data_IF_963816473265
#
_entry.id   IF_963816473265
#
_cell.length_a   1.000
_cell.length_b   1.000
_cell.length_c   1.000
_cell.angle_alpha   90.00
_cell.angle_beta   90.00
_cell.angle_gamma   90.00
#
_symmetry.space_group_name_H-M   'P 1'
#
loop_
_entity.id
_entity.type
_entity.pdbx_description
1 polymer ?
#
# COMPACT_ATOMS: atom_id res chain seq x y z
N UNK A 1 -19.94 21.15 21.17
CA UNK A 1 -18.25 19.99 21.10
C UNK A 1 -18.78 18.68 20.09
N UNK A 2 -20.20 18.25 20.13
CA UNK A 2 -20.93 17.46 19.26
C UNK A 2 -20.85 17.36 17.95
N UNK A 3 -21.40 18.93 17.41
CA UNK A 3 -21.74 19.24 16.54
C UNK A 3 -20.19 19.08 15.46
N UNK A 4 -18.89 19.90 16.26
CA UNK A 4 -17.66 19.59 15.93
C UNK A 4 -17.18 18.22 15.49
N UNK A 5 -17.36 17.35 16.44
CA UNK A 5 -17.14 16.10 16.35
C UNK A 5 -17.84 14.86 15.09
N UNK A 6 -19.09 15.31 14.63
CA UNK A 6 -19.87 14.90 13.72
C UNK A 6 -19.67 15.78 12.55
N UNK A 7 -18.86 17.13 12.65
CA UNK A 7 -18.64 17.47 11.59
C UNK A 7 -17.37 16.82 10.88
N UNK A 8 -16.21 16.66 11.84
CA UNK A 8 -15.42 15.70 11.70
C UNK A 8 -15.43 14.46 10.92
N UNK A 9 -16.19 13.38 11.76
CA UNK A 9 -16.97 12.50 10.99
C UNK A 9 -16.90 12.37 9.74
N UNK A 10 -17.91 13.26 9.35
CA UNK A 10 -18.65 13.30 8.07
C UNK A 10 -17.72 13.69 7.12
N UNK A 11 -16.83 14.82 7.09
CA UNK A 11 -15.82 15.20 6.72
C UNK A 11 -14.76 13.96 5.88
N UNK A 12 -14.44 13.34 7.09
CA UNK A 12 -13.59 12.22 6.76
C UNK A 12 -14.10 11.37 6.06
N UNK A 13 -15.21 10.91 6.16
CA UNK A 13 -15.89 10.01 4.98
C UNK A 13 -16.55 10.27 3.63
N UNK A 14 -16.71 11.50 4.08
CA UNK A 14 -16.43 12.19 1.93
C UNK A 14 -15.30 12.03 1.95
N UNK A 15 -14.00 12.41 2.39
CA UNK A 15 -12.71 12.09 1.61
C UNK A 15 -12.77 10.69 1.74
N UNK A 16 -12.99 10.12 2.46
CA UNK A 16 -12.72 8.35 2.01
C UNK A 16 -13.53 8.34 1.00
N UNK A 17 -14.78 8.47 1.12
CA UNK A 17 -15.41 7.69 -0.45
C UNK A 17 -14.94 8.34 -1.73
N UNK A 18 -14.24 9.73 -2.03
CA UNK A 18 -13.54 10.24 -2.36
C UNK A 18 -12.33 9.74 -3.02
N UNK A 19 -11.65 9.33 -2.12
CA UNK A 19 -10.53 8.37 -2.25
C UNK A 19 -10.47 6.74 -2.75
N UNK A 20 -11.61 6.38 -2.40
CA UNK A 20 -12.27 5.03 -2.63
C UNK A 20 -12.41 4.81 -4.28
N UNK A 21 -13.53 6.04 -4.98
CA UNK A 21 -13.71 6.31 -6.04
C UNK A 21 -12.53 6.37 -7.08
N UNK A 22 -11.40 7.35 -6.61
CA UNK A 22 -9.83 7.19 -7.09
C UNK A 22 -9.68 6.26 -7.08
N UNK A 23 -9.12 5.64 -6.31
CA UNK A 23 -8.61 4.31 -6.15
C UNK A 23 -9.26 2.91 -7.02
N UNK A 24 -10.44 2.99 -7.15
CA UNK A 24 -11.76 2.55 -7.47
C UNK A 24 -11.46 2.53 -9.32
N UNK A 25 -11.13 3.49 -9.75
CA UNK A 25 -10.87 3.90 -10.95
C UNK A 25 -9.33 3.16 -11.55
N UNK A 26 -8.55 3.43 -10.21
CA UNK A 26 -7.39 2.85 -11.27
C UNK A 26 -7.24 1.29 -11.19
N UNK A 27 -7.87 0.41 -10.31
CA UNK A 27 -8.38 -0.88 -10.40
C UNK A 27 -9.00 -1.10 -11.56
N UNK A 28 -10.34 -0.59 -11.90
CA UNK A 28 -10.49 -0.56 -13.33
C UNK A 28 -9.81 -0.32 -13.93
N UNK A 29 -9.26 0.50 -14.53
CA UNK A 29 -8.10 0.57 -15.15
C UNK A 29 -7.33 -0.86 -15.34
N UNK A 30 -6.56 -1.07 -14.50
CA UNK A 30 -5.94 -2.01 -14.35
C UNK A 30 -6.72 -3.88 -14.71
N UNK A 31 -7.76 -4.08 -14.30
CA UNK A 31 -8.63 -5.07 -14.84
C UNK A 31 -9.28 -4.91 -16.49
N UNK A 32 -9.21 -3.64 -16.89
CA UNK A 32 -9.37 -3.59 -18.17
C UNK A 32 -8.20 -4.03 -19.11
N UNK A 33 -7.17 -3.80 -18.45
CA UNK A 33 -6.16 -4.03 -18.96
C UNK A 33 -5.48 -5.15 -19.03
N UNK A 34 -5.57 -5.87 -17.74
CA UNK A 34 -5.10 -7.30 -17.68
C UNK A 34 -5.95 -8.52 -18.52
N UNK A 35 -7.55 -8.01 -18.64
CA UNK A 35 -8.63 -8.83 -19.61
C UNK A 35 -8.38 -8.58 -20.95
N UNK A 36 -7.32 -7.60 -21.32
CA UNK A 36 -7.12 -7.11 -22.74
C UNK A 36 -5.33 -7.88 -22.99
N UNK A 37 -5.12 -7.76 -21.95
CA UNK A 37 -3.88 -7.96 -22.07
C UNK A 37 -3.50 -9.41 -21.16
N UNK A 38 -3.98 -10.23 -21.07
CA UNK A 38 -3.64 -11.43 -20.41
C UNK A 38 -2.02 -11.92 -19.99
N UNK A 39 -1.49 -12.33 -21.25
CA UNK A 39 -0.24 -12.89 -21.19
C UNK A 39 0.67 -11.94 -20.45
N UNK A 40 0.58 -10.89 -21.15
CA UNK A 40 1.71 -9.30 -20.82
C UNK A 40 1.38 -9.01 -19.32
N UNK A 41 0.21 -9.28 -18.90
CA UNK A 41 0.40 -8.58 -17.29
C UNK A 41 0.68 -10.12 -16.36
N UNK A 42 0.37 -11.05 -16.90
CA UNK A 42 0.84 -12.44 -16.05
C UNK A 42 2.08 -12.52 -16.09
N UNK A 43 3.17 -12.13 -17.04
CA UNK A 43 4.49 -11.90 -17.19
C UNK A 43 5.37 -10.83 -16.06
N UNK A 44 4.24 -9.61 -16.52
CA UNK A 44 4.52 -8.33 -15.33
C UNK A 44 4.34 -8.73 -14.14
N UNK A 45 3.46 -10.02 -13.77
CA UNK A 45 3.64 -9.58 -12.54
C UNK A 45 4.49 -11.07 -11.67
N UNK A 46 5.34 -11.67 -12.63
CA UNK A 46 6.34 -12.66 -11.60
C UNK A 46 7.05 -11.76 -12.11
N UNK A 47 7.25 -10.90 -12.50
CA UNK A 47 8.65 -9.85 -12.42
C UNK A 47 8.57 -8.74 -11.13
N UNK A 48 7.18 -9.59 -9.51
CA UNK A 48 7.04 -8.87 -8.63
C UNK A 48 7.62 -9.99 -7.64
N UNK A 49 8.18 -9.60 -6.68
CA UNK A 49 8.62 -10.52 -5.58
C UNK A 49 7.95 -10.75 -4.65
N UNK A 50 6.73 -12.03 -4.69
CA UNK A 50 6.04 -12.49 -3.88
C UNK A 50 5.95 -12.71 -2.43
N UNK A 51 7.36 -13.17 -2.18
CA UNK A 51 7.61 -13.30 -0.73
C UNK A 51 7.32 -11.59 -0.24
N UNK A 52 8.29 -10.56 -0.86
CA UNK A 52 8.32 -9.36 0.05
C UNK A 52 6.78 -9.13 -0.26
N UNK A 53 6.34 -9.12 -1.04
CA UNK A 53 5.02 -8.51 -1.28
C UNK A 53 3.92 -9.13 0.23
N UNK A 54 4.30 -10.29 0.23
CA UNK A 54 3.51 -11.24 1.54
C UNK A 54 3.78 -10.66 2.79
N UNK A 55 5.40 -10.19 2.97
CA UNK A 55 5.86 -10.04 4.70
C UNK A 55 5.19 -8.83 4.31
N UNK A 56 5.27 -7.64 3.51
CA UNK A 56 4.50 -6.23 3.73
C UNK A 56 3.08 -6.60 4.11
N UNK A 57 2.11 -7.38 3.37
CA UNK A 57 1.29 -7.51 3.79
C UNK A 57 0.90 -8.42 5.45
N UNK A 58 1.77 -8.64 5.76
CA UNK A 58 1.76 -9.23 6.99
C UNK A 58 2.00 -8.48 8.26
N UNK A 59 2.50 -6.97 8.15
CA UNK A 59 3.37 -6.21 8.69
C UNK A 59 1.97 -5.08 8.25
N UNK A 60 1.30 -4.78 7.25
CA UNK A 60 0.46 -4.28 6.90
C UNK A 60 -1.00 -4.37 7.93
N UNK A 61 -1.41 -5.72 8.52
CA UNK A 61 -2.28 -6.23 9.08
C UNK A 61 -2.22 -6.47 10.36
N UNK A 62 -1.01 -6.76 10.73
CA UNK A 62 0.01 -6.16 12.29
C UNK A 62 -0.18 -4.88 12.81
N UNK A 63 0.30 -3.35 11.57
CA UNK A 63 0.21 -1.97 11.83
C UNK A 63 -1.48 -1.89 12.29
N UNK A 64 -2.43 -1.92 11.06
CA UNK A 64 -3.98 -2.07 11.48
C UNK A 64 -4.41 -3.01 12.59
N UNK A 65 -4.28 -3.73 13.03
CA UNK A 65 -4.22 -4.59 14.22
C UNK A 65 -4.24 -3.48 15.59
N UNK A 66 -2.51 -2.99 15.46
CA UNK A 66 -1.62 -2.16 16.30
C UNK A 66 -2.65 -0.44 16.41
N UNK A 67 -3.23 0.03 15.18
CA UNK A 67 -3.65 0.90 15.06
C UNK A 67 -5.40 1.08 16.02
N UNK A 68 -6.02 -0.20 15.54
CA UNK A 68 -7.31 -0.34 16.72
C UNK A 68 -7.57 -0.49 17.78
N UNK A 69 -6.10 -1.38 18.49
CA UNK A 69 -5.92 -1.41 19.68
C UNK A 69 -5.82 0.06 20.68
N UNK A 70 -5.03 0.98 19.72
CA UNK A 70 -5.07 2.29 19.94
C UNK A 70 -6.34 2.99 20.01
N UNK A 71 -6.79 3.19 18.77
CA UNK A 71 -7.90 3.44 19.46
C UNK A 71 -9.30 3.25 20.37
N UNK A 72 -8.86 1.97 20.98
CA UNK A 72 -9.47 1.34 21.98
C UNK A 72 -8.76 1.40 23.35
N UNK A 73 -7.63 1.83 23.39
CA UNK A 73 -7.08 2.17 24.70
C UNK A 73 -6.99 3.35 25.15
N UNK A 74 -7.61 4.93 23.88
CA UNK A 74 -8.32 5.60 23.29
C UNK A 74 -9.60 5.85 24.25
N UNK A 75 -10.09 5.53 24.18
CA UNK A 75 -11.72 4.85 24.56
C UNK A 75 -11.67 4.69 25.93
N UNK A 76 -10.38 3.29 26.57
CA UNK A 76 -10.74 3.25 28.01
C UNK A 76 -9.61 3.84 28.72
N UNK A 77 -9.35 5.72 28.47
CA UNK A 77 -8.64 6.22 28.81
C UNK A 77 -6.80 5.50 29.30
N UNK A 78 -6.37 4.56 29.09
CA UNK A 78 -5.34 3.56 28.98
C UNK A 78 -4.15 4.78 28.44
N UNK A 79 -3.83 6.13 28.78
CA UNK A 79 -2.96 6.55 27.55
C UNK A 79 -1.47 6.10 27.78
N UNK A 80 -0.83 5.39 28.36
CA UNK A 80 0.02 4.70 28.32
C UNK A 80 0.02 3.39 27.44
N UNK A 81 -1.15 2.60 27.10
CA UNK A 81 -0.98 2.05 26.38
C UNK A 81 -1.08 2.62 24.78
N UNK A 82 -2.22 3.66 24.74
CA UNK A 82 -2.24 3.99 23.41
C UNK A 82 -0.96 4.78 22.87
N UNK A 83 -0.19 5.76 23.53
CA UNK A 83 1.35 6.38 22.92
C UNK A 83 2.00 4.48 21.82
N UNK A 84 1.87 3.67 23.23
CA UNK A 84 2.94 2.54 22.99
C UNK A 84 1.99 1.73 21.26
N UNK A 85 0.90 1.68 21.37
CA UNK A 85 0.22 1.06 20.12
C UNK A 85 0.64 1.99 18.99
N UNK A 86 0.61 3.60 19.03
CA UNK A 86 0.32 4.08 18.21
C UNK A 86 1.96 4.17 17.52
N UNK A 87 2.85 3.86 18.77
CA UNK A 87 4.55 3.80 18.00
C UNK A 87 4.73 2.58 17.38
N UNK A 88 4.72 1.74 17.66
CA UNK A 88 4.22 0.37 16.87
C UNK A 88 3.62 0.47 15.68
N UNK A 89 2.07 1.02 15.53
CA UNK A 89 1.97 1.45 14.06
C UNK A 89 3.09 1.78 13.20
N UNK A 90 3.16 3.27 14.15
CA UNK A 90 4.35 4.13 13.66
C UNK A 90 5.61 3.02 12.94
N UNK A 91 6.45 2.53 13.33
CA UNK A 91 7.32 1.64 13.59
C UNK A 91 7.08 0.41 12.43
N UNK A 92 5.52 -0.25 12.49
CA UNK A 92 5.12 -0.88 11.39
C UNK A 92 5.34 -0.20 10.16
N UNK A 93 4.78 1.07 9.97
CA UNK A 93 4.61 1.39 8.62
C UNK A 93 5.96 1.79 8.16
N UNK A 94 7.05 2.02 8.57
CA UNK A 94 8.45 2.74 8.43
C UNK A 94 9.09 1.04 7.97
N UNK A 95 8.93 -0.19 8.99
CA UNK A 95 9.40 -1.20 7.77
C UNK A 95 8.67 -1.30 7.47
N UNK A 96 7.14 -1.32 6.49
CA UNK A 96 6.47 -1.53 5.15
C UNK A 96 6.99 -0.60 4.06
N UNK A 97 7.97 0.86 4.35
CA UNK A 97 8.10 1.90 3.51
C UNK A 97 9.36 1.21 3.25
N UNK A 98 10.27 0.82 4.06
CA UNK A 98 11.62 0.40 3.72
C UNK A 98 11.61 -0.81 3.08
N UNK A 99 10.64 -1.68 2.96
CA UNK A 99 11.07 -3.25 2.43
C UNK A 99 10.45 -2.66 1.15
N UNK A 100 9.68 -1.74 0.91
CA UNK A 100 8.69 -0.75 -0.52
C UNK A 100 10.26 -0.49 -1.49
N UNK A 101 10.86 0.59 -0.13
CA UNK A 101 11.98 0.91 -0.64
C UNK A 101 13.27 -0.04 -1.52
N UNK A 102 13.31 -1.03 -0.79
CA UNK A 102 14.27 -2.13 -1.27
C UNK A 102 13.96 -2.68 -2.48
N UNK A 103 12.54 -3.02 -2.59
CA UNK A 103 11.66 -3.84 -3.98
C UNK A 103 11.59 -2.76 -4.64
N UNK A 104 11.87 -1.26 -4.80
CA UNK A 104 11.80 -0.34 -5.77
C UNK A 104 12.83 0.29 -6.76
N UNK A 105 14.31 0.04 -5.58
CA UNK A 105 15.67 0.43 -5.85
C UNK A 105 16.29 -1.04 -6.69
N UNK A 106 15.94 -2.59 -6.59
CA UNK A 106 15.63 -3.45 -7.31
C UNK A 106 15.87 -3.20 -8.69
N UNK A 107 13.85 -2.69 -8.60
CA UNK A 107 13.47 -3.04 -10.21
C UNK A 107 14.41 -1.77 -10.89
N UNK A 108 15.07 -0.56 -9.99
CA UNK A 108 15.67 0.46 -10.86
C UNK A 108 16.63 0.28 -10.97
N UNK A 109 17.36 -0.80 -10.45
CA UNK A 109 18.52 -1.39 -10.76
C UNK A 109 18.59 -2.40 -11.89
N UNK A 110 17.51 -3.02 -12.02
CA UNK A 110 16.70 -4.12 -13.03
C UNK A 110 16.88 -3.06 -14.74
N UNK A 111 16.88 -2.29 -14.57
CA UNK A 111 16.14 -1.51 -15.88
C UNK A 111 14.27 -1.45 -15.97
N UNK A 112 14.12 -1.88 -15.08
CA UNK A 112 13.08 -2.43 -15.03
C UNK A 112 11.70 -0.98 -14.43
N UNK A 113 12.59 -0.23 -14.79
CA UNK A 113 11.49 1.64 -14.86
C UNK A 113 10.97 1.61 -15.73
N UNK A 114 9.54 2.15 -16.35
CA UNK A 114 9.14 2.12 -17.41
C UNK A 114 9.34 3.63 -18.15
N UNK A 115 10.59 4.40 -17.49
CA UNK A 115 10.54 5.47 -18.35
C UNK A 115 11.24 4.96 -19.74
N UNK A 116 10.89 5.83 -20.87
CA UNK A 116 11.61 5.91 -22.35
C UNK A 116 13.29 5.54 -22.61
N UNK A 117 13.83 6.09 -21.48
CA UNK A 117 15.09 5.57 -21.57
C UNK A 117 15.53 4.71 -20.55
N UNK A 118 15.28 4.13 -19.85
CA UNK A 118 15.80 2.95 -18.74
C UNK A 118 14.72 1.85 -19.02
N UNK A 119 13.65 1.78 -19.77
CA UNK A 119 13.13 0.64 -19.99
C UNK A 119 13.86 -0.17 -21.05
N UNK A 120 14.74 -1.41 -20.81
CA UNK A 120 15.23 -2.81 -21.40
C UNK A 120 15.01 -3.72 -21.07
N UNK A 121 13.98 -4.81 -21.11
CA UNK A 121 13.82 -6.07 -20.46
C UNK A 121 15.11 -6.73 -21.36
N UNK A 122 15.38 -6.16 -22.53
CA UNK A 122 16.37 -6.85 -23.16
C UNK A 122 17.90 -7.23 -22.97
N UNK A 123 18.23 -7.02 -21.79
CA UNK A 123 19.34 -7.84 -20.94
C UNK A 123 18.96 -8.69 -19.99
N UNK A 124 19.33 -9.68 -20.82
CA UNK A 124 20.18 -10.34 -21.56
C UNK A 124 19.33 -11.65 -22.68
N UNK A 125 19.58 -11.57 -23.74
CA UNK A 125 19.85 -12.89 -24.77
C UNK A 125 19.81 -14.08 -23.73
N UNK A 126 18.83 -14.94 -24.28
CA UNK A 126 18.42 -16.50 -23.71
C UNK A 126 19.79 -16.94 -23.25
N UNK A 127 19.96 -16.38 -21.91
CA UNK A 127 20.99 -17.18 -20.78
C UNK A 127 19.70 -18.48 -20.58
N UNK A 128 20.04 -19.43 -20.87
CA UNK A 128 19.18 -20.64 -20.18
C UNK A 128 18.76 -20.90 -18.92
N UNK A 129 19.01 -20.22 -18.16
CA UNK A 129 18.89 -19.87 -16.11
C UNK A 129 18.25 -19.12 -15.82
N UNK A 130 17.77 -17.49 -17.46
CA UNK A 130 17.57 -16.43 -16.81
C UNK A 130 16.03 -16.05 -16.85
N UNK A 131 15.05 -16.35 -15.80
CA UNK A 131 13.87 -15.82 -15.51
C UNK A 131 13.04 -14.86 -15.76
N UNK A 132 13.78 -13.54 -16.46
CA UNK A 132 13.56 -12.11 -16.49
C UNK A 132 13.44 -11.81 -18.20
N UNK A 133 13.69 -12.94 -18.67
CA UNK A 133 13.59 -12.53 -20.39
C UNK A 133 11.99 -12.48 -20.42
N UNK A 134 11.61 -11.13 -21.24
CA UNK A 134 10.22 -11.37 -21.80
C UNK A 134 9.97 -11.14 -23.21
N UNK A 135 9.27 -12.07 -23.40
CA UNK A 135 9.16 -12.29 -25.14
C UNK A 135 9.26 -10.54 -25.32
N UNK A 136 10.16 -10.60 -26.59
CA UNK A 136 9.58 -9.11 -27.42
C UNK A 136 8.57 -8.91 -28.21
N UNK A 137 7.27 -9.67 -28.22
CA UNK A 137 5.71 -9.50 -28.48
C UNK A 137 5.51 -8.49 -27.66
N UNK A 138 5.24 -9.12 -26.01
CA UNK A 138 4.85 -9.18 -24.42
C UNK A 138 5.65 -7.68 -24.23
N UNK A 139 6.67 -7.28 -24.36
CA UNK A 139 7.12 -5.91 -24.30
C UNK A 139 6.52 -5.12 -24.09
N UNK A 140 5.63 -4.57 -24.79
CA UNK A 140 4.70 -3.00 -24.63
C UNK A 140 3.91 -3.61 -23.95
N UNK A 141 3.07 -4.67 -23.36
CA UNK A 141 2.18 -5.13 -22.78
C UNK A 141 2.88 -4.94 -21.02
N UNK A 142 3.78 -6.06 -20.46
CA UNK A 142 4.73 -5.68 -19.61
C UNK A 142 4.93 -4.40 -19.41
N UNK A 143 5.49 -3.41 -19.72
CA UNK A 143 5.52 -1.87 -20.00
C UNK A 143 4.53 -1.48 -19.03
N UNK A 144 3.07 -2.05 -19.70
CA UNK A 144 1.87 -0.95 -19.24
C UNK A 144 1.56 -1.66 -17.92
N UNK A 145 1.69 -2.85 -17.71
CA UNK A 145 1.84 -3.14 -16.13
C UNK A 145 2.25 -2.44 -15.28
N UNK A 146 3.96 -2.01 -15.56
CA UNK A 146 4.71 -1.90 -14.89
C UNK A 146 4.73 -0.16 -14.52
N UNK A 147 3.77 0.48 -15.64
CA UNK A 147 3.33 1.74 -15.50
C UNK A 147 2.57 1.79 -14.34
N UNK A 148 1.03 0.58 -14.65
CA UNK A 148 0.24 1.00 -13.42
C UNK A 148 0.59 0.39 -11.84
N UNK A 149 1.50 -0.17 -12.25
CA UNK A 149 2.29 -1.03 -10.67
C UNK A 149 2.64 0.06 -10.22
N UNK A 150 3.73 0.87 -10.41
CA UNK A 150 4.67 1.70 -10.14
C UNK A 150 3.72 3.05 -9.84
N UNK A 151 2.28 3.67 -10.69
CA UNK A 151 1.12 4.64 -10.38
C UNK A 151 0.47 4.22 -9.06
N UNK A 152 0.37 3.40 -8.93
CA UNK A 152 -0.95 2.70 -7.47
C UNK A 152 0.18 2.22 -6.85
N UNK A 153 0.93 1.51 -6.64
CA UNK A 153 1.91 1.14 -5.59
C UNK A 153 2.33 2.65 -5.08
N UNK A 154 3.06 3.54 -5.38
CA UNK A 154 3.59 5.18 -5.37
C UNK A 154 2.48 6.07 -5.19
N UNK A 155 0.98 6.08 -4.99
CA UNK A 155 0.53 6.67 -5.04
C UNK A 155 -0.01 5.91 -3.50
N UNK A 156 -0.61 4.78 -3.56
CA UNK A 156 -0.58 4.43 -2.32
C UNK A 156 0.78 4.32 -0.91
N UNK A 157 2.24 4.37 -1.46
CA UNK A 157 3.00 5.10 -0.42
C UNK A 157 3.07 5.95 -0.12
N UNK A 158 2.74 7.02 -1.17
CA UNK A 158 2.29 8.75 -0.63
C UNK A 158 1.53 8.55 0.45
N UNK A 159 0.30 8.43 0.57
CA UNK A 159 -0.55 7.90 1.19
C UNK A 159 -0.71 7.61 3.06
N UNK A 160 0.41 6.44 2.58
CA UNK A 160 1.41 6.33 4.11
C UNK A 160 2.15 6.84 4.67
N UNK A 161 2.81 7.90 3.77
CA UNK A 161 3.87 9.05 4.42
C UNK A 161 3.01 9.92 4.96
N UNK A 162 1.87 10.45 4.14
CA UNK A 162 1.07 11.16 4.95
C UNK A 162 0.14 10.38 6.04
N UNK A 163 0.20 9.17 5.95
CA UNK A 163 -0.78 8.74 7.42
C UNK A 163 0.77 8.76 8.62
N UNK A 164 1.78 8.66 7.92
CA UNK A 164 2.73 8.62 9.24
C UNK A 164 3.02 9.93 9.79
N UNK A 165 3.19 10.61 9.21
CA UNK A 165 2.79 12.26 9.61
C UNK A 165 1.94 12.75 10.34
N UNK A 166 0.51 11.84 9.99
CA UNK A 166 -0.22 12.27 11.00
C UNK A 166 -0.65 11.41 12.40
N UNK A 167 0.37 10.33 12.49
CA UNK A 167 0.85 8.87 13.55
C UNK A 167 1.54 10.18 14.36
N UNK A 168 2.81 10.45 13.75
CA UNK A 168 3.92 11.52 14.21
C UNK A 168 2.59 12.41 15.33
N UNK A 169 1.86 13.25 14.74
CA UNK A 169 0.99 14.49 15.64
C UNK A 169 -0.41 13.61 16.23
N UNK A 170 -0.43 12.56 16.11
CA UNK A 170 -1.42 12.18 17.12
C UNK A 170 -0.47 11.30 18.00
N UNK A 171 1.05 11.21 18.03
CA UNK A 171 1.60 10.42 19.29
C UNK A 171 2.43 11.70 20.36
N UNK A 172 2.62 12.96 19.41
CA UNK A 172 2.86 14.47 20.00
C UNK A 172 1.63 14.47 20.76
N UNK A 173 0.22 14.56 20.57
CA UNK A 173 -0.81 14.84 21.29
C UNK A 173 -0.68 13.94 22.12
N UNK A 174 -0.77 12.75 21.94
CA UNK A 174 -1.01 12.13 23.44
C UNK A 174 0.10 12.04 24.19
N UNK A 175 1.84 12.15 23.97
CA UNK A 175 2.72 12.60 24.82
C UNK A 175 2.14 14.02 26.08
N UNK A 176 1.29 14.92 25.30
CA UNK A 176 1.08 15.97 25.77
C UNK A 176 -0.37 15.46 26.91
N UNK A 177 -0.58 14.63 26.35
CA UNK A 177 -1.66 14.52 27.19
C UNK A 177 -3.40 14.88 27.36
N UNK A 178 -3.13 15.50 26.23
CA UNK A 178 -4.42 16.33 25.40
C UNK A 178 -5.68 15.00 25.13
N UNK A 179 -5.25 13.99 25.11
CA UNK A 179 -7.00 12.55 24.90
C UNK A 179 -7.28 12.61 26.12
N UNK A 180 -8.42 12.96 26.81
CA UNK A 180 -9.45 12.54 27.73
C UNK A 180 -10.77 11.86 26.84
N UNK A 181 -11.49 11.07 27.67
CA UNK A 181 -13.35 10.61 27.27
C UNK A 181 -13.57 11.73 25.77
N UNK A 182 -13.53 12.73 26.41
CA UNK A 182 -14.24 13.88 25.64
C UNK A 182 -13.79 14.38 24.58
N UNK A 183 -12.33 14.15 24.27
CA UNK A 183 -11.57 14.59 23.08
C UNK A 183 -10.73 13.44 22.12
N UNK A 184 -11.53 12.44 22.01
CA UNK A 184 -10.81 10.89 21.71
C UNK A 184 -11.16 11.24 20.29
N UNK A 185 -11.64 11.85 19.58
CA UNK A 185 -12.28 12.23 18.03
C UNK A 185 -11.21 12.01 16.70
N UNK A 186 -9.81 12.75 17.38
CA UNK A 186 -8.82 13.07 16.45
C UNK A 186 -8.50 11.45 15.94
N UNK A 187 -8.26 10.88 17.00
CA UNK A 187 -7.71 9.01 17.12
C UNK A 187 -8.50 8.29 16.34
N UNK A 188 -10.14 9.13 16.49
CA UNK A 188 -10.84 7.75 15.59
C UNK A 188 -10.76 8.26 14.44
N UNK A 189 -10.79 9.53 14.24
CA UNK A 189 -10.97 10.05 12.55
C UNK A 189 -9.31 9.64 12.11
N UNK A 190 -8.43 9.36 12.61
CA UNK A 190 -6.76 9.12 12.18
C UNK A 190 -6.90 8.09 11.83
N UNK A 191 -7.68 6.99 12.62
CA UNK A 191 -7.65 5.09 12.95
C UNK A 191 -8.37 5.20 11.71
N UNK A 192 -9.73 5.77 11.10
CA UNK A 192 -10.31 5.49 9.87
C UNK A 192 -9.66 5.65 8.51
N UNK A 193 -8.58 6.96 8.73
CA UNK A 193 -7.52 6.80 7.67
C UNK A 193 -7.02 5.94 7.40
N UNK A 194 -6.11 5.34 8.65
CA UNK A 194 -5.28 4.56 8.36
C UNK A 194 -5.69 3.20 8.34
N UNK A 195 -6.75 2.20 8.29
CA UNK A 195 -7.70 1.58 8.35
C UNK A 195 -8.22 1.52 6.74
N UNK A 196 -8.37 2.83 6.36
CA UNK A 196 -8.79 2.73 5.03
C UNK A 196 -7.49 2.47 3.80
N UNK A 197 -6.55 3.10 4.71
CA UNK A 197 -5.17 3.03 3.38
C UNK A 197 -4.32 1.57 3.27
N UNK A 198 -4.79 0.79 4.69
CA UNK A 198 -4.05 -0.31 4.76
C UNK A 198 -5.82 -1.40 3.97
N UNK A 199 -6.86 -0.91 3.48
CA UNK A 199 -7.48 -1.76 3.01
C UNK A 199 -7.52 -1.57 1.72
N UNK A 200 -6.75 -0.98 1.17
CA UNK A 200 -6.74 -0.33 -0.20
C UNK A 200 -5.23 -1.16 -0.51
N UNK A 201 -4.16 -1.35 0.48
CA UNK A 201 -3.41 -2.10 0.33
C UNK A 201 -3.56 -3.90 0.20
N UNK A 202 -5.17 -4.25 0.75
CA UNK A 202 -5.54 -5.76 0.49
C UNK A 202 -5.73 -5.66 -0.59
N UNK A 203 -6.34 -5.20 -0.85
CA UNK A 203 -6.87 -4.93 -2.47
C UNK A 203 -5.33 -5.31 -3.11
N UNK A 204 -4.58 -4.01 -3.34
CA UNK A 204 -3.76 -4.19 -4.40
C UNK A 204 -2.68 -5.55 -4.29
N UNK A 205 -2.74 -6.27 -3.37
CA UNK A 205 -1.08 -7.45 -3.45
C UNK A 205 -1.77 -8.42 -3.78
N UNK A 206 -3.27 -8.81 -4.15
CA UNK A 206 -3.86 -10.01 -4.36
C UNK A 206 -3.66 -9.90 -6.01
N UNK A 207 -4.18 -8.20 -6.19
CA UNK A 207 -4.36 -8.03 -7.82
C UNK A 207 -2.90 -7.70 -8.91
N UNK A 208 -2.06 -7.77 -7.83
CA UNK A 208 -1.01 -7.48 -8.38
C UNK A 208 0.11 -8.81 -8.57
N UNK A 209 0.55 -8.87 -7.41
CA UNK A 209 1.11 -9.91 -6.56
C UNK A 209 0.45 -11.28 -7.17
N UNK A 210 -0.62 -11.70 -6.52
CA UNK A 210 -1.15 -12.92 -6.62
C UNK A 210 -1.62 -13.77 -7.97
N UNK A 211 -2.32 -12.54 -8.71
CA UNK A 211 -2.77 -12.65 -9.93
C UNK A 211 -1.94 -13.32 -11.26
N UNK A 212 -0.46 -13.43 -11.34
CA UNK A 212 0.34 -14.07 -11.82
C UNK A 212 0.52 -15.92 -11.54
N UNK A 213 0.38 -15.91 -10.09
CA UNK A 213 0.65 -17.02 -9.75
C UNK A 213 0.05 -18.42 -9.88
N UNK A 214 -1.09 -18.04 -10.25
CA UNK A 214 -2.33 -19.39 -10.17
C UNK A 214 -1.94 -20.14 -11.28
N UNK A 215 -1.45 -19.98 -12.83
CA UNK A 215 -1.11 -20.80 -13.73
C UNK A 215 0.10 -21.66 -13.76
N UNK A 216 0.96 -21.18 -12.95
CA UNK A 216 2.18 -22.10 -12.48
C UNK A 216 2.09 -23.37 -11.47
N UNK A 217 0.60 -23.61 -11.40
CA UNK A 217 0.61 -25.27 -11.01
C UNK A 217 0.17 -26.25 -11.79
N UNK A 218 0.06 -25.94 -12.75
CA UNK A 218 -0.23 -26.67 -14.29
C UNK A 218 0.30 -27.29 -15.12
N UNK A 219 2.00 -26.87 -15.00
CA UNK A 219 3.39 -27.45 -15.89
C UNK A 219 3.59 -28.63 -15.15
#
# INVERSE_FOLDING_TARGET
MEQQKEAGTVGMWVFLVTELMFFGGLFLVYTIFRSTYPLGFEYGSFLLNMPLGLTNTIVLILSSLTMAMGVHSAQTNKQGALQMYLIVTLLLCLVFLGIKTVEYRSKLHDHLFPAYTTYNPAIKEAEPNNHHAVPQALKSEVRTFLWIYFLMTGLHAFHMIVGAGMLVGLIWMARKGKFNDVYNSPIEIGGLYWHFVDIVWIFLFPLLYLSGYHLNVGH
#
